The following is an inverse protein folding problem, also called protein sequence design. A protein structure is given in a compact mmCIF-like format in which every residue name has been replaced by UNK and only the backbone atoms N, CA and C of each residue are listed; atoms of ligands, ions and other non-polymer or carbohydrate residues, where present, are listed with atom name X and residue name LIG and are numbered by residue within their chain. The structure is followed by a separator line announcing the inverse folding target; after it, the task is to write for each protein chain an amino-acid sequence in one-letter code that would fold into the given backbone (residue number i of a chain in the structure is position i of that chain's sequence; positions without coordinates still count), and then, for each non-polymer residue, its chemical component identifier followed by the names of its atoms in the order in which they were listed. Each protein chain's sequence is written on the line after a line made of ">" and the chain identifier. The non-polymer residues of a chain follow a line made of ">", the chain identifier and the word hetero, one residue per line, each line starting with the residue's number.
data_IF_556449736054
#
_entry.id   IF_556449736054
#
_cell.length_a   1.000
_cell.length_b   1.000
_cell.length_c   1.000
_cell.angle_alpha   90.00
_cell.angle_beta   90.00
_cell.angle_gamma   90.00
#
_symmetry.space_group_name_H-M   'P 1'
#
loop_
_entity.id
_entity.type
_entity.pdbx_description
1 polymer ?
#
# COMPACT_ATOMS: atom_id res chain seq x y z
N UNK A 1 -17.05 -33.31 -24.61
CA UNK A 1 -15.46 -33.00 -24.70
C UNK A 1 -15.87 -31.86 -25.11
N UNK A 2 -15.58 -30.88 -24.90
CA UNK A 2 -15.78 -29.23 -25.52
C UNK A 2 -14.53 -28.83 -26.73
N UNK A 3 -15.33 -28.53 -27.44
CA UNK A 3 -13.99 -28.29 -29.16
C UNK A 3 -13.48 -26.57 -28.04
N UNK A 4 -11.82 -26.68 -28.21
CA UNK A 4 -11.00 -25.64 -27.97
C UNK A 4 -11.49 -24.43 -28.97
N UNK A 5 -11.99 -22.87 -28.97
CA UNK A 5 -12.15 -21.89 -29.19
C UNK A 5 -11.24 -21.30 -28.93
N UNK A 6 -11.07 -20.02 -29.53
CA UNK A 6 -10.48 -18.49 -29.39
C UNK A 6 -10.46 -17.99 -28.10
N UNK A 7 -11.85 -18.13 -27.53
CA UNK A 7 -12.20 -18.01 -26.01
C UNK A 7 -11.97 -18.83 -25.16
N UNK A 8 -11.83 -20.24 -25.15
CA UNK A 8 -11.97 -20.94 -24.10
C UNK A 8 -9.81 -21.31 -24.24
N UNK A 9 -9.51 -20.65 -24.98
CA UNK A 9 -7.95 -20.98 -24.80
C UNK A 9 -7.20 -20.22 -23.91
N UNK A 10 -6.44 -20.77 -22.97
CA UNK A 10 -6.07 -20.01 -21.65
C UNK A 10 -4.99 -18.51 -22.31
N UNK A 11 -5.19 -17.52 -21.54
CA UNK A 11 -4.10 -16.60 -22.15
C UNK A 11 -2.60 -16.49 -22.09
N UNK A 12 -1.62 -17.03 -22.76
CA UNK A 12 -0.58 -17.20 -22.90
C UNK A 12 0.35 -16.54 -21.72
N UNK A 13 -0.15 -15.52 -20.89
CA UNK A 13 0.07 -15.06 -19.57
C UNK A 13 -0.85 -15.82 -18.56
N UNK A 14 -0.95 -16.62 -17.51
CA UNK A 14 -2.04 -17.09 -16.25
C UNK A 14 -1.91 -16.25 -15.43
N UNK A 15 -2.40 -15.19 -15.16
CA UNK A 15 -2.84 -13.96 -14.22
C UNK A 15 -3.96 -14.40 -13.38
N UNK A 16 -5.19 -15.42 -13.85
CA UNK A 16 -6.14 -15.53 -13.17
C UNK A 16 -5.97 -16.03 -11.62
N UNK A 17 -6.48 -15.65 -10.75
CA UNK A 17 -6.98 -15.69 -9.55
C UNK A 17 -7.73 -16.96 -9.45
N UNK A 18 -7.29 -17.77 -8.24
CA UNK A 18 -7.76 -18.75 -8.06
C UNK A 18 -8.95 -18.65 -7.18
N UNK A 19 -10.19 -18.34 -7.66
CA UNK A 19 -11.20 -17.75 -7.50
C UNK A 19 -11.63 -18.92 -6.36
N UNK A 20 -11.21 -19.98 -6.03
CA UNK A 20 -11.45 -20.86 -4.93
C UNK A 20 -11.01 -20.65 -3.56
N UNK A 21 -10.15 -19.56 -3.58
CA UNK A 21 -9.82 -19.16 -2.01
C UNK A 21 -9.91 -16.90 -1.65
N UNK A 22 -11.41 -17.17 -1.72
CA UNK A 22 -11.80 -15.68 -2.12
C UNK A 22 -12.28 -15.47 -0.25
N UNK A 23 -11.77 -16.19 0.61
CA UNK A 23 -12.64 -16.30 1.75
C UNK A 23 -11.98 -15.37 2.68
N UNK A 24 -11.13 -14.98 2.83
CA UNK A 24 -10.18 -13.84 4.00
C UNK A 24 -9.14 -12.99 3.23
N UNK A 25 -9.32 -12.53 1.68
CA UNK A 25 -8.80 -11.37 1.14
C UNK A 25 -9.25 -10.07 1.77
N UNK A 26 -8.70 -9.49 2.05
CA UNK A 26 -8.95 -7.62 2.59
C UNK A 26 -9.63 -7.13 1.45
N UNK A 27 -10.48 -6.20 1.55
CA UNK A 27 -11.12 -5.43 0.52
C UNK A 27 -10.63 -4.28 0.21
N UNK A 28 -9.87 -3.65 0.86
CA UNK A 28 -8.77 -2.73 0.19
C UNK A 28 -7.27 -3.03 -0.36
N UNK A 29 -7.36 -4.42 -0.19
CA UNK A 29 -6.11 -5.17 -0.96
C UNK A 29 -5.88 -6.22 -1.53
N UNK A 30 -6.91 -6.11 -2.68
CA UNK A 30 -7.50 -7.30 -3.54
C UNK A 30 -6.24 -8.11 -4.18
N UNK A 31 -5.68 -9.33 -3.89
CA UNK A 31 -4.98 -9.60 -4.58
C UNK A 31 -5.55 -9.28 -6.42
N UNK A 32 -3.69 -9.10 -6.69
CA UNK A 32 -4.01 -8.70 -8.06
C UNK A 32 -2.81 -9.75 -8.84
N UNK A 33 -3.20 -10.78 -9.36
CA UNK A 33 -1.84 -11.77 -10.81
C UNK A 33 -1.97 -12.31 -9.44
N UNK A 34 -0.73 -13.04 -10.13
CA UNK A 34 -0.10 -14.43 -9.44
C UNK A 34 1.46 -14.82 -9.58
N UNK A 35 1.63 -15.22 -8.40
CA UNK A 35 3.08 -15.92 -8.12
C UNK A 35 3.85 -16.87 -8.97
N UNK A 36 4.43 -16.93 -9.46
CA UNK A 36 4.98 -18.35 -10.06
C UNK A 36 6.23 -19.02 -9.54
N UNK A 37 5.53 -20.43 -8.66
CA UNK A 37 6.60 -21.41 -8.39
C UNK A 37 6.71 -20.96 -6.72
N UNK A 38 7.84 -21.30 -5.83
CA UNK A 38 7.76 -21.29 -4.96
C UNK A 38 8.13 -20.00 -3.64
N UNK A 39 7.59 -19.77 -3.03
CA UNK A 39 8.33 -18.10 -2.13
C UNK A 39 9.25 -18.94 -1.71
N UNK A 40 10.04 -17.55 -1.10
CA UNK A 40 10.88 -17.41 0.08
C UNK A 40 10.51 -16.60 0.71
N UNK A 41 10.78 -16.44 2.22
CA UNK A 41 10.74 -15.52 3.28
C UNK A 41 11.65 -15.26 3.48
N UNK A 42 11.88 -13.56 3.75
CA UNK A 42 12.95 -12.63 4.02
C UNK A 42 12.39 -11.76 4.51
N UNK A 43 13.72 -11.07 6.04
CA UNK A 43 12.93 -10.28 7.05
C UNK A 43 12.95 -9.00 6.49
N UNK A 44 12.05 -8.24 6.55
CA UNK A 44 12.66 -6.63 5.83
C UNK A 44 12.92 -5.75 7.42
N UNK A 45 14.04 -4.73 6.66
CA UNK A 45 14.55 -3.80 7.69
C UNK A 45 13.89 -3.10 8.40
N UNK A 46 13.98 -2.16 9.42
CA UNK A 46 13.16 -0.94 9.70
C UNK A 46 12.89 -0.26 8.80
N UNK A 47 13.72 0.16 7.76
CA UNK A 47 13.57 1.34 7.08
C UNK A 47 12.47 0.83 5.95
N UNK A 48 12.77 -0.16 5.60
CA UNK A 48 11.99 -0.86 4.73
C UNK A 48 10.67 -0.97 4.90
N UNK A 49 10.15 -1.52 6.21
CA UNK A 49 8.92 -1.45 6.85
C UNK A 49 8.29 0.04 7.17
N UNK A 50 9.19 1.15 7.72
CA UNK A 50 8.11 2.28 7.84
C UNK A 50 8.18 2.69 6.45
N UNK A 51 8.95 2.74 5.10
CA UNK A 51 8.38 3.02 3.70
C UNK A 51 7.73 2.73 2.90
N UNK A 52 7.39 1.02 3.04
CA UNK A 52 6.00 0.18 2.80
C UNK A 52 5.07 0.59 3.28
N UNK A 53 4.97 0.87 4.97
CA UNK A 53 4.32 1.46 6.00
C UNK A 53 3.29 2.80 5.22
N UNK A 54 4.47 3.53 5.38
CA UNK A 54 3.62 5.22 4.90
C UNK A 54 3.53 4.97 3.45
N UNK A 55 4.03 4.61 2.56
CA UNK A 55 3.49 4.42 1.28
C UNK A 55 1.97 3.87 1.17
N UNK A 56 1.88 2.94 1.26
CA UNK A 56 0.75 2.45 2.03
C UNK A 56 -0.55 3.09 2.67
N UNK A 57 -0.17 3.46 3.76
CA UNK A 57 -1.14 4.78 4.56
C UNK A 57 -1.61 5.84 3.73
N UNK A 58 -0.29 6.44 3.02
CA UNK A 58 -0.68 7.57 2.10
C UNK A 58 -1.38 7.30 0.80
N UNK A 59 -0.84 6.40 0.32
CA UNK A 59 -1.62 6.21 -0.79
C UNK A 59 -3.16 5.38 -1.11
N UNK A 60 -3.64 4.97 0.32
CA UNK A 60 -5.08 4.26 0.40
C UNK A 60 -5.92 5.26 0.71
N UNK A 61 -7.34 4.91 -0.19
CA UNK A 61 -8.36 5.68 -0.74
C UNK A 61 -9.27 5.36 1.26
N UNK A 62 -9.49 4.63 1.88
CA UNK A 62 -9.57 4.55 2.95
C UNK A 62 -8.99 5.22 4.07
N UNK A 63 -7.93 5.71 3.84
CA UNK A 63 -6.95 5.93 4.92
C UNK A 63 -7.28 7.59 4.78
N UNK A 64 -7.62 8.25 3.75
CA UNK A 64 -7.69 9.52 3.16
C UNK A 64 -8.22 10.33 4.41
N UNK A 65 -10.05 10.01 5.01
CA UNK A 65 -10.28 10.72 6.09
C UNK A 65 -9.65 10.97 6.97
N UNK A 66 -8.52 10.50 8.01
CA UNK A 66 -7.85 10.39 8.70
C UNK A 66 -6.51 11.32 8.22
N UNK A 67 -6.13 11.67 6.96
CA UNK A 67 -5.23 12.07 6.68
C UNK A 67 -5.85 13.63 6.99
N UNK A 68 -6.76 14.06 6.50
CA UNK A 68 -7.55 15.28 6.94
C UNK A 68 -7.51 15.28 7.96
N UNK A 69 -8.33 15.22 8.68
CA UNK A 69 -8.15 15.01 10.11
C UNK A 69 -6.70 15.31 10.57
N UNK A 70 -5.84 14.79 10.19
CA UNK A 70 -4.73 14.89 10.86
C UNK A 70 -3.80 16.06 10.20
N UNK A 71 -3.85 16.51 8.68
CA UNK A 71 -4.10 17.57 8.72
C UNK A 71 -4.56 19.27 8.99
N UNK A 72 -6.13 19.36 9.46
CA UNK A 72 -6.89 19.82 10.13
C UNK A 72 -5.86 19.88 11.41
N UNK A 73 -5.61 19.23 12.09
CA UNK A 73 -4.54 19.54 13.50
C UNK A 73 -3.50 19.64 13.65
N UNK A 74 -2.68 19.97 11.90
CA UNK A 74 -1.47 20.80 12.14
C UNK A 74 -2.01 22.47 12.23
N UNK A 75 -2.73 22.30 11.28
CA UNK A 75 -4.00 23.67 11.41
C UNK A 75 -4.06 24.46 12.38
N UNK A 76 -4.96 23.55 12.97
CA UNK A 76 -5.20 24.23 14.89
C UNK A 76 -4.49 24.45 15.55
N UNK A 77 -3.03 23.35 15.54
CA UNK A 77 -1.73 23.68 16.54
C UNK A 77 -0.86 24.39 16.41
N UNK A 78 -0.69 25.18 15.23
CA UNK A 78 -0.03 26.30 14.39
C UNK A 78 0.18 27.72 15.24
N UNK A 79 -0.86 27.72 16.17
CA UNK A 79 -0.91 29.10 16.94
C UNK A 79 -0.97 30.26 16.28
N UNK A 80 -2.16 30.76 15.66
CA UNK A 80 -2.47 31.63 14.62
C UNK A 80 -1.37 32.18 13.53
N UNK A 81 0.00 31.35 13.63
CA UNK A 81 0.19 30.86 11.94
C UNK A 81 -0.07 29.95 11.04
N UNK A 82 -0.22 30.37 9.33
CA UNK A 82 -0.70 29.92 8.42
C UNK A 82 0.48 28.62 8.18
N UNK A 83 0.81 27.69 8.43
CA UNK A 83 1.58 26.70 7.82
C UNK A 83 0.96 26.78 6.11
N UNK A 84 2.80 26.37 5.27
CA UNK A 84 2.99 26.57 4.28
C UNK A 84 2.18 24.86 4.04
N UNK A 85 1.91 24.65 2.73
CA UNK A 85 1.20 23.41 2.34
C UNK A 85 2.57 22.64 1.95
N UNK A 86 3.77 22.89 1.45
CA UNK A 86 4.76 22.11 1.86
C UNK A 86 5.27 21.60 2.89
N UNK A 87 4.89 22.58 4.18
CA UNK A 87 5.19 22.40 5.90
C UNK A 87 4.27 20.98 6.05
N UNK A 88 3.19 21.50 5.78
CA UNK A 88 1.51 20.69 6.00
C UNK A 88 1.86 19.06 5.38
N UNK A 89 2.32 18.74 4.39
CA UNK A 89 2.72 17.92 3.70
C UNK A 89 3.99 16.88 4.05
N UNK A 90 5.40 17.80 4.76
CA UNK A 90 6.38 17.27 5.05
C UNK A 90 6.03 16.39 6.46
N UNK A 91 5.16 17.59 7.42
CA UNK A 91 4.41 16.85 8.59
C UNK A 91 3.74 15.48 8.41
N UNK A 92 2.95 15.90 7.54
CA UNK A 92 2.05 14.10 7.09
C UNK A 92 2.77 13.49 6.66
N UNK A 93 3.97 13.30 5.96
CA UNK A 93 4.92 12.43 5.61
C UNK A 93 5.58 11.52 6.93
N UNK A 94 6.18 12.79 7.80
CA UNK A 94 7.17 12.08 8.93
C UNK A 94 6.09 11.67 9.76
N UNK A 95 5.02 12.55 10.50
CA UNK A 95 4.29 12.44 11.38
C UNK A 95 3.32 11.26 11.77
N UNK A 96 2.60 11.33 10.43
CA UNK A 96 1.25 10.26 10.23
C UNK A 96 1.20 9.42 10.25
N UNK A 97 1.96 8.48 9.78
CA UNK A 97 2.66 6.74 10.19
C UNK A 97 2.67 6.47 11.92
N UNK A 98 3.12 7.15 12.78
CA UNK A 98 3.21 7.10 14.10
C UNK A 98 1.95 7.83 14.74
N UNK A 99 1.25 8.92 13.88
CA UNK A 99 0.00 9.15 14.63
C UNK A 99 -1.47 8.43 14.41
N UNK A 100 -1.45 8.13 12.96
CA UNK A 100 -2.71 7.00 13.02
C UNK A 100 -2.95 5.95 13.64
N UNK A 101 -1.67 4.98 14.06
CA UNK A 101 -2.06 3.72 15.01
C UNK A 101 -2.26 3.92 15.94
N UNK A 102 -2.01 5.50 16.98
CA UNK A 102 -2.87 6.08 18.45
C UNK A 102 -4.13 6.69 18.03
N UNK A 103 -4.84 7.30 16.90
CA UNK A 103 -5.83 7.84 16.58
C UNK A 103 -6.64 6.30 16.58
N UNK A 104 -6.41 5.36 16.08
CA UNK A 104 -7.43 3.91 15.74
C UNK A 104 -7.29 3.33 17.07
N UNK A 105 -6.36 3.45 17.85
CA UNK A 105 -6.52 2.93 19.44
C UNK A 105 -7.43 3.24 20.33
N UNK A 106 -7.40 5.05 19.94
CA UNK A 106 -8.72 5.51 20.63
C UNK A 106 -9.63 5.29 20.43
N UNK A 107 -10.17 4.88 18.99
CA UNK A 107 -11.35 4.95 18.75
C UNK A 107 -12.03 3.89 18.86
N UNK A 108 -10.92 2.47 19.26
CA UNK A 108 -11.40 1.26 19.38
C UNK A 108 -11.48 1.09 21.03
N UNK A 109 -10.71 2.02 21.90
CA UNK A 109 -11.22 2.32 23.37
C UNK A 109 -12.63 2.57 23.39
N UNK A 110 -12.59 3.88 22.34
CA UNK A 110 -14.26 4.63 22.96
C UNK A 110 -15.04 3.13 22.35
N UNK A 111 -15.15 2.47 21.15
CA UNK A 111 -16.12 1.68 20.87
C UNK A 111 -16.09 0.85 22.23
N UNK A 112 -15.12 0.40 22.73
CA UNK A 112 -15.72 -0.82 23.39
C UNK A 112 -16.05 -0.17 25.42
N UNK A 113 -16.27 0.93 25.44
CA UNK A 113 -16.59 1.81 26.54
C UNK A 113 -18.04 2.25 26.13
N UNK A 114 -18.00 2.50 24.92
CA UNK A 114 -20.01 2.99 24.16
C UNK A 114 -19.91 2.46 23.05
N UNK A 115 -20.53 1.21 23.21
CA UNK A 115 -21.16 0.18 22.04
C UNK A 115 -22.14 1.42 20.68
N UNK A 116 -23.06 1.97 21.83
CA UNK A 116 -23.92 2.67 20.86
C UNK A 116 -23.69 4.04 20.51
N UNK A 117 -22.41 4.71 20.41
CA UNK A 117 -22.20 5.69 20.25
C UNK A 117 -20.73 5.69 18.85
N UNK A 118 -20.13 4.20 18.72
CA UNK A 118 -19.23 4.28 18.00
C UNK A 118 -19.35 4.43 16.47
N UNK A 119 -18.85 4.91 15.84
CA UNK A 119 -18.26 5.48 14.26
C UNK A 119 -17.52 3.98 13.94
N UNK A 120 -17.96 2.80 13.71
CA UNK A 120 -17.34 2.12 13.37
C UNK A 120 -16.25 1.90 12.21
N UNK A 121 -14.92 1.70 12.84
CA UNK A 121 -13.77 1.18 11.96
C UNK A 121 -13.54 -0.26 11.81
N UNK A 122 -13.96 -0.40 10.16
CA UNK A 122 -13.12 -1.58 9.40
C UNK A 122 -12.03 -2.38 10.29
N UNK A 123 -12.29 -3.54 9.94
CA UNK A 123 -11.00 -4.28 10.47
C UNK A 123 -10.18 -4.51 8.94
N UNK A 124 -9.96 -4.00 8.39
CA UNK A 124 -9.03 -3.47 7.31
C UNK A 124 -8.31 -2.00 7.74
N UNK A 125 -8.91 -1.36 8.37
CA UNK A 125 -8.38 -0.33 9.03
C UNK A 125 -7.63 -0.70 10.59
N UNK A 126 -7.85 -1.16 11.14
CA UNK A 126 -6.97 -1.78 12.08
C UNK A 126 -5.95 -2.57 11.65
N UNK A 127 -5.72 -3.27 10.58
CA UNK A 127 -4.96 -4.01 10.31
C UNK A 127 -3.70 -2.63 9.54
N UNK A 128 -4.36 -2.14 8.88
CA UNK A 128 -3.60 -0.87 8.41
C UNK A 128 -2.76 -0.23 9.57
N UNK A 129 -3.30 0.14 10.79
CA UNK A 129 -2.77 0.73 12.14
C UNK A 129 -1.26 -0.24 12.62
N UNK A 130 -1.91 -1.29 12.23
CA UNK A 130 -0.99 -2.34 12.59
C UNK A 130 0.87 -2.01 12.29
N UNK A 131 0.65 -2.11 10.87
CA UNK A 131 1.39 -1.99 9.70
C UNK A 131 2.20 -3.71 9.40
N UNK A 132 2.77 -3.94 8.63
CA UNK A 132 3.10 -4.60 7.69
C UNK A 132 3.81 -5.77 8.48
N UNK A 133 4.03 -6.88 7.87
CA UNK A 133 4.15 -7.95 8.83
C UNK A 133 5.91 -8.03 9.07
N UNK A 134 6.81 -8.33 9.78
CA UNK A 134 8.14 -8.67 9.63
C UNK A 134 9.10 -8.75 9.00
N UNK A 135 8.30 -9.52 7.95
CA UNK A 135 8.97 -10.68 7.07
C UNK A 135 8.16 -10.35 5.58
N UNK A 136 8.29 -10.44 4.47
CA UNK A 136 8.33 -10.37 3.54
C UNK A 136 8.64 -11.84 2.74
N UNK A 137 7.33 -12.02 1.57
CA UNK A 137 7.29 -13.37 0.58
C UNK A 137 8.29 -13.00 -0.69
N UNK A 138 9.40 -13.39 -0.76
CA UNK A 138 9.77 -13.01 -2.95
C UNK A 138 9.69 -14.46 -3.40
N UNK A 139 9.17 -13.63 -4.71
CA UNK A 139 9.31 -14.62 -5.80
C UNK A 139 9.91 -14.54 -6.86
N UNK A 140 10.10 -15.62 -7.81
CA UNK A 140 11.03 -15.35 -8.93
C UNK A 140 10.19 -15.26 -10.28
N UNK A 141 9.07 -14.95 -10.13
CA UNK A 141 8.07 -14.87 -11.14
C UNK A 141 6.97 -14.09 -10.72
N UNK A 142 6.24 -13.08 -11.69
CA UNK A 142 4.77 -13.10 -10.82
C UNK A 142 4.08 -12.47 -12.47
N UNK A 143 2.69 -12.93 -12.41
CA UNK A 143 2.28 -12.45 -13.70
C UNK A 143 0.94 -11.55 -13.07
N UNK A 144 0.72 -10.57 -13.91
CA UNK A 144 -0.41 -9.22 -13.46
C UNK A 144 -0.86 -8.79 -14.73
N UNK A 145 -1.87 -8.42 -14.63
CA UNK A 145 -2.57 -7.51 -15.82
C UNK A 145 -2.00 -8.31 -17.91
N UNK A 146 -1.62 -9.46 -17.59
CA UNK A 146 -1.26 -10.24 -18.74
C UNK A 146 0.12 -10.16 -19.00
N UNK A 147 1.33 -10.00 -18.23
CA UNK A 147 2.39 -10.05 -18.14
C UNK A 147 3.41 -10.65 -17.29
N UNK A 148 4.47 -11.20 -17.38
CA UNK A 148 4.89 -12.06 -16.69
C UNK A 148 6.56 -10.98 -16.73
N UNK A 149 6.45 -11.11 -15.16
CA UNK A 149 7.52 -9.93 -14.49
C UNK A 149 8.41 -11.14 -14.04
N UNK A 150 9.83 -11.31 -13.97
CA UNK A 150 10.77 -11.73 -13.30
C UNK A 150 12.35 -11.38 -13.30
N UNK A 151 12.74 -12.34 -12.40
CA UNK A 151 13.96 -11.60 -11.46
C UNK A 151 14.90 -11.66 -12.51
N UNK A 152 15.63 -10.65 -12.65
CA UNK A 152 17.00 -10.33 -13.53
C UNK A 152 17.80 -11.44 -13.69
N UNK A 153 18.16 -12.47 -12.45
CA UNK A 153 18.92 -13.75 -12.74
C UNK A 153 17.84 -15.07 -13.41
N UNK A 154 16.82 -14.87 -13.62
CA UNK A 154 15.89 -15.70 -14.43
C UNK A 154 16.05 -15.39 -16.26
N UNK A 155 16.36 -14.02 -16.04
CA UNK A 155 16.29 -13.46 -17.84
C UNK A 155 17.54 -13.15 -18.27
N UNK A 156 18.53 -13.58 -17.33
CA UNK A 156 20.15 -13.99 -17.80
C UNK A 156 20.50 -14.55 -19.30
N UNK A 157 20.50 -14.31 -20.51
CA UNK A 157 20.74 -14.78 -21.71
C UNK A 157 19.56 -14.56 -22.73
N UNK A 158 18.65 -14.41 -21.46
CA UNK A 158 16.95 -14.20 -22.53
C UNK A 158 17.29 -12.50 -23.59
N UNK A 159 16.52 -13.23 -24.74
CA UNK A 159 16.01 -11.88 -25.82
C UNK A 159 15.58 -10.90 -24.93
N UNK A 160 14.31 -10.87 -24.16
CA UNK A 160 13.21 -9.92 -23.91
C UNK A 160 13.66 -9.61 -22.02
N UNK A 161 13.71 -8.34 -21.73
CA UNK A 161 13.37 -8.02 -20.12
C UNK A 161 12.43 -7.77 -19.77
N UNK A 162 11.70 -8.25 -18.88
CA UNK A 162 10.49 -7.85 -17.52
C UNK A 162 11.16 -7.76 -16.73
N UNK A 163 12.07 -7.41 -15.84
CA UNK A 163 12.45 -7.65 -14.91
C UNK A 163 12.58 -6.35 -13.82
N UNK A 164 11.93 -5.07 -14.79
CA UNK A 164 11.96 -3.70 -14.29
C UNK A 164 10.34 -3.76 -13.59
N UNK A 165 10.08 -3.37 -12.56
CA UNK A 165 9.29 -2.61 -11.86
C UNK A 165 9.04 -1.23 -11.34
N UNK A 166 8.42 -0.13 -11.80
CA UNK A 166 8.26 1.10 -11.00
C UNK A 166 6.98 1.29 -10.12
N UNK A 167 6.97 2.50 -9.49
CA UNK A 167 5.72 2.66 -8.58
C UNK A 167 5.95 3.73 -9.08
N UNK A 168 4.71 4.27 -9.21
CA UNK A 168 3.69 5.77 -9.37
C UNK A 168 3.37 6.42 -8.02
N UNK A 169 3.01 7.25 -7.41
CA UNK A 169 3.02 7.80 -5.79
C UNK A 169 2.41 8.96 -5.96
N UNK A 170 1.08 9.37 -5.75
CA UNK A 170 0.32 10.28 -5.94
C UNK A 170 0.49 11.52 -4.44
N UNK A 171 1.59 10.74 -3.75
CA UNK A 171 2.58 11.24 -2.74
C UNK A 171 3.65 12.56 -2.79
N UNK A 172 3.69 14.06 -2.67
CA UNK A 172 4.62 14.70 -3.18
C UNK A 172 5.89 14.35 -2.39
N UNK A 173 6.55 14.69 -3.47
CA UNK A 173 8.04 14.10 -2.72
C UNK A 173 8.73 15.63 -2.02
N UNK A 174 8.90 16.04 -1.11
CA UNK A 174 9.32 16.38 -0.36
C UNK A 174 11.24 15.55 -0.22
N UNK A 175 12.12 15.78 -0.75
CA UNK A 175 13.49 15.25 -1.00
C UNK A 175 14.49 16.02 -0.42
N UNK A 176 14.39 17.43 0.13
CA UNK A 176 15.20 18.21 0.71
C UNK A 176 14.84 19.26 1.02
N UNK A 177 15.39 20.15 1.83
CA UNK A 177 15.01 21.31 2.16
C UNK A 177 14.71 22.54 0.92
N UNK A 178 15.14 22.26 -0.02
CA UNK A 178 15.24 23.57 -0.84
C UNK A 178 14.36 23.18 -1.95
N UNK A 179 13.75 21.85 -1.71
CA UNK A 179 12.53 21.66 -2.47
C UNK A 179 11.18 22.73 -1.79
N UNK A 180 11.47 23.89 -2.23
CA UNK A 180 10.04 24.78 -1.99
C UNK A 180 8.68 24.77 -1.64
N UNK A 181 8.41 23.43 -3.24
CA UNK A 181 7.59 22.90 -3.89
C UNK A 181 7.11 22.04 -3.58
N UNK A 182 5.91 21.06 -3.29
CA UNK A 182 5.99 20.13 -3.51
C UNK A 182 5.45 19.16 -4.76
N UNK A 183 6.29 18.58 -5.45
CA UNK A 183 5.91 17.85 -6.76
C UNK A 183 4.86 16.88 -6.53
N UNK A 184 3.80 17.16 -7.75
CA UNK A 184 3.63 16.00 -7.66
C UNK A 184 3.93 15.22 -8.19
N UNK A 185 3.93 13.28 -8.49
CA UNK A 185 3.87 12.61 -9.67
C UNK A 185 2.95 13.16 -10.64
N UNK A 186 4.00 12.92 -11.80
CA UNK A 186 3.23 13.32 -13.48
C UNK A 186 2.39 11.53 -13.48
#
# INVERSE_FOLDING_TARGET
>A
EGIESRINRPKRVNDELNHNKASEVSSLFPQQGKPIGGSTIFPLSPLEKTQAHRYVLLNCAAVKPFIDEFRNRIKRNSRGRRPSATEVERRINKEFPDWFPKRVKIILFVRIMNPDIANTISTDLEFLARGPMPDARRFTAYNINGFKFQIVSREQGLKTQNSGVFLTSDTSCIASNADRNARQAE
#
